data_IF_423459987729
#
_entry.id   IF_423459987729
#
_cell.length_a   1.000
_cell.length_b   1.000
_cell.length_c   1.000
_cell.angle_alpha   90.00
_cell.angle_beta   90.00
_cell.angle_gamma   90.00
#
_symmetry.space_group_name_H-M   'P 1'
#
loop_
_entity.id
_entity.type
_entity.pdbx_description
1 polymer ?
#
# COMPACT_ATOMS: atom_id res chain seq x y z
N UNK A 1 14.88 -4.65 20.53
CA UNK A 1 14.91 -3.40 19.95
C UNK A 1 13.24 -3.49 19.41
N UNK A 2 12.50 -2.10 19.26
CA UNK A 2 11.13 -2.88 18.47
C UNK A 2 11.54 -2.37 16.91
N UNK A 3 11.65 -3.65 16.60
CA UNK A 3 11.62 -4.11 15.11
C UNK A 3 10.59 -3.02 14.62
N UNK A 4 10.84 -1.90 13.93
CA UNK A 4 9.61 -1.19 13.50
C UNK A 4 9.21 -2.12 12.14
N UNK A 5 8.12 -1.84 11.97
CA UNK A 5 7.32 -2.80 10.57
C UNK A 5 7.55 -1.84 9.69
N UNK A 6 8.46 -2.23 8.82
CA UNK A 6 8.51 -1.37 7.12
C UNK A 6 7.02 -2.13 6.41
N UNK A 7 6.66 -1.33 5.99
CA UNK A 7 5.71 -1.03 4.78
C UNK A 7 5.82 -0.36 3.54
N UNK A 8 6.32 -1.28 2.60
CA UNK A 8 6.37 -0.39 1.27
C UNK A 8 5.08 -0.42 0.12
N UNK A 9 4.88 0.81 -0.22
CA UNK A 9 3.82 1.40 -1.26
C UNK A 9 4.54 0.88 -2.71
N UNK A 10 3.80 0.01 -3.51
CA UNK A 10 3.99 -0.05 -4.60
C UNK A 10 3.30 0.66 -5.97
N UNK A 11 4.02 0.78 -6.50
CA UNK A 11 3.53 1.90 -7.64
C UNK A 11 2.80 1.47 -8.82
N UNK A 12 2.77 -0.23 -8.88
CA UNK A 12 2.18 -1.07 -9.91
C UNK A 12 0.63 -0.72 -9.96
N UNK A 13 0.67 -0.32 -8.91
CA UNK A 13 -1.30 0.08 -7.91
C UNK A 13 -1.68 0.65 -9.09
N UNK A 14 -1.53 1.85 -9.62
CA UNK A 14 -1.55 3.16 -9.79
C UNK A 14 -1.36 4.09 -10.89
N UNK A 15 -0.90 3.35 -11.80
CA UNK A 15 -1.36 4.25 -13.37
C UNK A 15 -2.12 4.84 -13.84
N UNK A 16 -3.13 4.83 -13.55
CA UNK A 16 -4.52 5.12 -13.61
C UNK A 16 -4.81 6.51 -12.30
N UNK A 17 -4.51 6.99 -11.60
CA UNK A 17 -4.57 7.62 -10.08
C UNK A 17 -4.06 8.79 -9.91
N UNK A 18 -4.57 10.29 -9.25
CA UNK A 18 -3.68 11.53 -9.78
C UNK A 18 -3.30 12.00 -8.42
N UNK A 19 -2.60 10.63 -8.01
CA UNK A 19 -1.56 10.76 -6.76
C UNK A 19 -0.07 10.50 -7.30
N UNK A 20 0.80 11.76 -6.72
CA UNK A 20 1.77 11.66 -7.77
C UNK A 20 2.79 10.66 -6.88
N UNK A 21 3.69 10.32 -7.97
CA UNK A 21 5.05 9.18 -7.81
C UNK A 21 5.68 9.25 -6.80
N UNK A 22 5.89 10.64 -6.68
CA UNK A 22 6.78 11.31 -5.09
C UNK A 22 5.90 11.14 -3.84
N UNK A 23 4.34 10.94 -3.86
CA UNK A 23 4.31 10.60 -2.65
C UNK A 23 4.28 9.46 -2.17
N UNK A 24 4.19 8.13 -3.02
CA UNK A 24 4.26 7.11 -2.83
C UNK A 24 5.17 5.89 -3.31
N UNK A 25 6.69 6.19 -3.65
CA UNK A 25 7.92 5.17 -3.66
C UNK A 25 8.63 5.69 -2.60
N UNK A 26 7.67 5.26 -1.31
CA UNK A 26 7.91 5.78 0.37
C UNK A 26 8.00 4.58 0.85
N UNK A 27 8.69 3.83 1.62
CA UNK A 27 8.55 3.11 2.79
C UNK A 27 8.41 3.77 4.12
N UNK A 28 7.11 3.61 4.50
CA UNK A 28 6.68 3.75 6.15
C UNK A 28 7.10 2.85 7.32
N UNK A 29 7.90 3.81 7.90
CA UNK A 29 7.80 2.73 9.23
C UNK A 29 6.54 2.78 10.31
N UNK A 30 6.40 1.50 10.79
CA UNK A 30 4.82 2.01 11.87
C UNK A 30 5.73 1.23 13.02
N UNK A 31 4.86 1.46 14.03
CA UNK A 31 5.26 0.87 15.51
C UNK A 31 5.20 -0.88 15.68
N UNK A 32 4.36 -1.28 14.60
CA UNK A 32 3.73 -2.55 14.62
C UNK A 32 2.89 -2.90 13.25
N UNK A 33 2.16 -4.19 12.87
CA UNK A 33 1.33 -4.39 12.33
C UNK A 33 0.43 -3.88 12.28
N UNK A 34 -0.30 -3.71 13.64
CA UNK A 34 -1.90 -3.29 13.55
C UNK A 34 -1.68 -2.08 13.24
N UNK A 35 -0.59 -1.03 13.38
CA UNK A 35 -0.49 0.25 13.50
C UNK A 35 -0.23 0.74 11.50
N UNK A 36 -0.21 -0.71 10.74
CA UNK A 36 -0.11 -0.06 9.41
C UNK A 36 -1.42 -0.62 9.02
N UNK A 37 -1.85 -1.56 9.58
CA UNK A 37 -3.51 -2.13 9.12
C UNK A 37 -4.59 -0.84 9.36
N UNK A 38 -4.40 -0.08 10.93
CA UNK A 38 -5.27 1.28 10.97
C UNK A 38 -5.04 2.08 9.96
N UNK A 39 -3.66 2.76 9.73
CA UNK A 39 -3.54 3.35 8.74
C UNK A 39 -3.95 3.19 7.09
N UNK A 40 -3.83 1.96 7.07
CA UNK A 40 -4.61 1.53 5.19
C UNK A 40 -6.14 1.48 5.72
N UNK A 41 -6.61 1.26 6.88
CA UNK A 41 -8.27 1.41 7.33
C UNK A 41 -8.86 3.40 7.12
N UNK A 42 -7.77 4.12 7.67
CA UNK A 42 -8.02 5.26 7.87
C UNK A 42 -7.82 5.80 6.49
N UNK A 43 -6.95 5.39 5.03
CA UNK A 43 -6.46 5.85 4.04
C UNK A 43 -7.79 5.47 3.04
N UNK A 44 -8.07 4.08 3.49
CA UNK A 44 -9.21 3.65 3.14
C UNK A 44 -10.42 4.76 2.79
N UNK A 45 -10.86 5.06 4.53
CA UNK A 45 -12.18 5.89 4.67
C UNK A 45 -11.90 7.20 3.53
N UNK A 46 -10.63 7.66 3.84
CA UNK A 46 -10.56 8.90 2.53
C UNK A 46 -10.37 8.70 1.33
N UNK A 47 -10.23 8.08 0.80
CA UNK A 47 -10.18 7.02 -0.54
C UNK A 47 -10.87 6.09 -0.92
N UNK A 48 -12.19 6.04 -0.63
CA UNK A 48 -13.37 4.84 -0.50
C UNK A 48 -13.69 4.79 -2.24
N UNK A 49 -13.66 6.22 -2.70
CA UNK A 49 -14.91 6.57 -3.51
C UNK A 49 -13.31 5.67 -5.02
N UNK A 50 -12.27 6.21 -4.61
CA UNK A 50 -10.79 6.04 -6.02
C UNK A 50 -11.01 4.26 -5.77
N UNK A 51 -10.68 3.49 -4.77
CA UNK A 51 -10.26 2.40 -4.37
C UNK A 51 -10.18 1.39 -3.22
N UNK A 52 -9.64 0.23 -2.82
CA UNK A 52 -9.26 -0.11 -1.55
C UNK A 52 -7.70 -0.40 -1.69
N UNK A 53 -6.80 0.21 -0.51
CA UNK A 53 -6.07 -0.17 -0.09
C UNK A 53 -5.49 -1.74 1.08
N UNK A 54 -4.70 -2.51 0.46
CA UNK A 54 -4.94 -3.63 1.13
C UNK A 54 -3.48 -3.98 2.12
N UNK A 55 -2.94 -4.61 3.13
CA UNK A 55 -2.21 -4.74 3.38
C UNK A 55 -1.67 -6.05 2.96
N UNK A 56 -0.31 -6.21 2.54
CA UNK A 56 0.49 -7.77 1.97
C UNK A 56 1.27 -7.86 2.92
N UNK A 57 1.29 -9.22 3.90
CA UNK A 57 2.47 -9.28 4.10
C UNK A 57 3.85 -9.97 3.41
N UNK A 58 4.92 -9.42 3.53
CA UNK A 58 6.06 -10.08 2.52
C UNK A 58 6.53 -11.27 3.02
N UNK A 59 6.59 -12.23 1.46
CA UNK A 59 6.79 -13.70 2.29
C UNK A 59 7.99 -13.86 2.52
N UNK A 60 8.50 -14.52 3.26
CA UNK A 60 9.67 -14.79 4.16
C UNK A 60 11.06 -15.65 3.06
N UNK A 61 10.41 -15.75 2.22
CA UNK A 61 11.39 -15.69 1.19
C UNK A 61 11.60 -14.60 -0.20
N UNK A 62 10.85 -13.29 -0.28
CA UNK A 62 11.12 -11.80 -0.35
C UNK A 62 12.47 -11.19 -0.31
N UNK A 63 12.85 -10.99 -1.06
CA UNK A 63 14.06 -10.36 -0.66
C UNK A 63 14.32 -8.81 -0.79
N UNK A 64 12.89 -8.28 -0.71
CA UNK A 64 12.64 -6.87 -0.36
C UNK A 64 12.85 -6.86 1.34
N UNK A 65 13.81 -5.75 1.95
CA UNK A 65 14.02 -5.51 3.32
C UNK A 65 12.56 -5.17 3.90
N UNK A 66 11.64 -5.65 3.89
CA UNK A 66 10.12 -5.11 4.06
C UNK A 66 9.09 -5.98 4.78
N UNK A 67 8.39 -5.60 5.54
CA UNK A 67 7.93 -7.09 6.79
C UNK A 67 6.78 -6.95 5.46
N UNK A 68 6.01 -6.01 4.96
CA UNK A 68 4.60 -5.91 3.92
C UNK A 68 4.44 -5.19 2.73
N UNK A 69 3.90 -4.83 2.16
CA UNK A 69 3.60 -4.47 0.97
C UNK A 69 2.16 -3.95 0.86
N UNK A 70 1.91 -2.30 0.92
CA UNK A 70 0.42 -2.04 0.64
C UNK A 70 0.31 -1.81 -1.42
N UNK A 71 -0.98 -2.76 -1.53
CA UNK A 71 -1.69 -2.43 -2.41
C UNK A 71 -3.30 -2.14 -2.71
N UNK A 72 -2.98 -1.35 -3.41
CA UNK A 72 -4.48 -0.63 -3.84
C UNK A 72 -4.83 -1.36 -5.06
N UNK A 73 -6.12 -1.63 -4.51
CA UNK A 73 -7.21 -2.10 -5.66
C UNK A 73 -8.10 -0.87 -6.32
N UNK A 74 -8.01 -0.20 -7.33
CA UNK A 74 -9.11 0.33 -7.93
C UNK A 74 -10.32 -0.04 -7.94
N UNK A 75 -11.51 0.68 -7.69
CA UNK A 75 -13.10 0.44 -7.30
C UNK A 75 -13.71 0.42 -9.00
N UNK A 76 -12.90 0.92 -9.88
CA UNK A 76 -13.19 1.16 -11.15
C UNK A 76 -13.06 -0.39 -12.15
N UNK A 77 -14.04 -0.38 -12.70
CA UNK A 77 -13.55 -1.86 -13.62
C UNK A 77 -12.45 -1.72 -14.28
N UNK A 78 -11.13 -2.07 -14.51
CA UNK A 78 -10.44 -2.08 -15.64
C UNK A 78 -11.10 -2.63 -16.59
N UNK A 79 -10.75 -1.57 -17.55
CA UNK A 79 -11.06 -1.12 -19.08
C UNK A 79 -9.49 -1.33 -19.83
N UNK A 80 -9.28 -2.45 -19.95
CA UNK A 80 -8.21 -2.45 -21.07
C UNK A 80 -8.20 -1.57 -21.96
N UNK A 81 -7.51 -0.62 -22.47
CA UNK A 81 -7.49 0.28 -23.58
C UNK A 81 -7.01 -1.02 -24.66
N UNK A 82 -8.28 -0.91 -25.99
CA UNK A 82 -7.73 -2.20 -26.27
C UNK A 82 -7.00 -1.72 -27.74
#
# INVERSE_FOLDING_TARGET
MPDSYLVELKNSVFQETLLSEDEFDRQIEFPSETNAEEWVVEQNRTHSEMGKLTLHTAHPNDKSNVDAYVIFQPLGRWVPDS
#
